data_IF_811697547540
#
_entry.id   IF_811697547540
#
_cell.length_a   1.000
_cell.length_b   1.000
_cell.length_c   1.000
_cell.angle_alpha   90.00
_cell.angle_beta   90.00
_cell.angle_gamma   90.00
#
_symmetry.space_group_name_H-M   'P 1'
#
loop_
_entity.id
_entity.type
_entity.pdbx_description
1 polymer ?
#
# COMPACT_ATOMS: atom_id res chain seq x y z
N UNK A 1 -12.42 12.04 3.33
CA UNK A 1 -11.99 12.85 3.37
C UNK A 1 -10.42 11.82 3.66
N UNK A 2 -10.28 11.16 3.88
CA UNK A 2 -9.14 10.48 4.64
C UNK A 2 -8.17 9.75 3.31
N UNK A 3 -8.30 10.05 2.09
CA UNK A 3 -7.54 8.93 1.36
C UNK A 3 -6.62 10.05 0.80
N UNK A 4 -6.19 11.74 0.63
CA UNK A 4 -5.11 11.90 0.84
C UNK A 4 -4.01 12.28 1.45
N UNK A 5 -4.21 11.43 2.71
CA UNK A 5 -2.88 11.22 3.43
C UNK A 5 -2.28 10.25 3.34
N UNK A 6 -3.01 9.13 2.87
CA UNK A 6 -2.66 7.69 2.11
C UNK A 6 -1.75 7.91 0.95
N UNK A 7 -2.49 9.23 0.42
CA UNK A 7 -1.81 9.56 -1.10
C UNK A 7 -0.51 9.85 -1.07
N UNK A 8 -0.50 10.90 -0.21
CA UNK A 8 0.96 11.57 0.05
C UNK A 8 1.84 10.46 0.66
N UNK A 9 1.64 9.93 1.85
CA UNK A 9 2.26 9.00 1.98
C UNK A 9 3.11 7.63 0.59
N UNK A 10 2.28 7.68 0.17
CA UNK A 10 3.19 6.32 -1.00
C UNK A 10 3.48 7.48 -1.94
N UNK A 11 3.15 8.35 -2.02
CA UNK A 11 4.35 9.53 -3.21
C UNK A 11 5.81 9.97 -2.26
N UNK A 12 5.15 10.30 -0.89
CA UNK A 12 6.86 10.63 -0.69
C UNK A 12 7.59 9.65 -0.44
N UNK A 13 6.67 7.90 -0.05
CA UNK A 13 7.54 6.94 -0.20
C UNK A 13 8.49 6.40 -1.42
N UNK A 14 7.81 6.84 -2.65
CA UNK A 14 8.23 6.70 -3.97
C UNK A 14 9.13 7.97 -4.08
N UNK A 15 9.07 9.42 -3.90
CA UNK A 15 10.17 9.78 -4.13
C UNK A 15 11.40 9.50 -3.26
N UNK A 16 11.23 9.18 -2.11
CA UNK A 16 12.22 8.94 -0.90
C UNK A 16 13.15 7.62 -1.74
N UNK A 17 12.52 6.85 -2.64
CA UNK A 17 12.82 5.35 -3.55
C UNK A 17 14.04 5.95 -4.54
N UNK A 18 13.28 6.85 -5.62
CA UNK A 18 13.92 7.18 -6.35
C UNK A 18 14.77 8.50 -6.44
N UNK A 19 15.40 9.58 -5.32
CA UNK A 19 15.52 10.36 -4.89
C UNK A 19 16.80 9.80 -4.20
N UNK A 20 16.68 8.74 -3.74
CA UNK A 20 17.93 8.52 -2.95
C UNK A 20 17.82 6.38 -3.23
N UNK A 21 18.25 6.15 -4.19
CA UNK A 21 17.82 4.45 -4.78
C UNK A 21 19.58 4.16 -3.74
N UNK A 22 20.28 4.50 -3.38
CA UNK A 22 21.67 3.55 -2.86
C UNK A 22 20.88 3.33 -1.41
N UNK A 23 19.69 4.15 -1.16
CA UNK A 23 19.36 3.91 0.42
C UNK A 23 18.55 2.71 0.10
N UNK A 24 17.97 2.98 -0.64
CA UNK A 24 16.75 1.45 -1.31
C UNK A 24 17.20 0.28 -1.09
N UNK A 25 18.36 0.45 -2.53
CA UNK A 25 19.38 -0.63 -2.89
C UNK A 25 20.37 -1.34 -1.94
N UNK A 26 20.48 -0.52 -0.33
CA UNK A 26 20.82 -1.38 0.63
C UNK A 26 20.12 -2.33 1.95
N UNK A 27 18.59 -2.09 0.92
CA UNK A 27 17.43 -3.57 1.67
C UNK A 27 17.94 -4.89 0.72
N UNK A 28 18.63 -4.66 0.09
CA UNK A 28 18.86 -5.81 -1.15
C UNK A 28 19.64 -6.94 -0.45
N UNK A 29 20.72 -6.74 0.18
CA UNK A 29 21.39 -7.85 0.73
C UNK A 29 20.98 -8.16 1.71
N UNK A 30 19.79 -8.03 2.33
CA UNK A 30 19.38 -8.54 3.71
C UNK A 30 18.55 -9.43 3.32
N UNK A 31 17.79 -9.87 2.25
CA UNK A 31 17.23 -10.75 1.41
C UNK A 31 18.29 -11.97 1.30
N UNK A 32 19.33 -12.51 1.30
CA UNK A 32 20.49 -12.64 0.52
C UNK A 32 20.19 -14.08 1.46
N UNK A 33 19.87 -15.00 1.42
CA UNK A 33 19.90 -17.00 1.71
C UNK A 33 18.26 -16.54 1.79
N UNK A 34 17.41 -15.78 2.08
CA UNK A 34 16.33 -15.84 2.37
C UNK A 34 14.78 -15.90 1.01
N UNK A 35 15.27 -15.13 0.16
CA UNK A 35 14.56 -15.04 -1.78
C UNK A 35 15.15 -15.11 -2.50
N UNK A 36 15.85 -15.76 -3.67
CA UNK A 36 16.11 -15.62 -4.87
C UNK A 36 16.17 -14.30 -5.32
N UNK A 37 17.62 -13.90 -5.74
CA UNK A 37 17.87 -12.62 -6.53
C UNK A 37 17.10 -12.39 -7.58
N UNK A 38 16.92 -12.98 -8.45
CA UNK A 38 15.96 -13.47 -9.91
C UNK A 38 14.61 -12.76 -9.23
N UNK A 39 14.00 -12.68 -8.00
CA UNK A 39 12.66 -12.37 -7.63
C UNK A 39 12.65 -10.79 -7.06
N UNK A 40 13.83 -10.24 -6.27
CA UNK A 40 14.20 -9.77 -5.51
C UNK A 40 14.62 -8.65 -6.71
N UNK A 41 15.29 -8.63 -7.47
CA UNK A 41 15.44 -7.51 -8.27
C UNK A 41 14.34 -6.91 -9.52
N UNK A 42 13.46 -7.73 -10.04
CA UNK A 42 12.40 -6.55 -11.06
C UNK A 42 11.55 -6.31 -9.15
N UNK A 43 11.24 -6.67 -8.58
CA UNK A 43 10.54 -6.35 -7.41
C UNK A 43 11.24 -5.06 -6.63
N UNK A 44 12.23 -4.82 -6.54
CA UNK A 44 13.06 -3.75 -5.74
C UNK A 44 13.37 -2.14 -6.86
N UNK A 45 13.02 -2.73 -8.34
CA UNK A 45 13.23 -1.61 -9.25
C UNK A 45 11.41 -1.51 -9.73
N UNK A 46 10.32 -2.28 -9.75
CA UNK A 46 9.29 -2.03 -9.99
C UNK A 46 8.60 -1.20 -8.70
N UNK A 47 8.86 -1.38 -7.47
CA UNK A 47 8.21 -1.33 -6.02
C UNK A 47 7.80 0.97 -6.26
N UNK A 48 8.96 1.19 -6.54
CA UNK A 48 8.71 3.18 -6.48
C UNK A 48 8.07 3.07 -7.62
N UNK A 49 8.14 2.46 -8.65
CA UNK A 49 6.88 2.91 -9.24
C UNK A 49 5.60 2.80 -9.53
N UNK A 50 5.31 1.17 -8.73
CA UNK A 50 3.86 0.81 -8.38
C UNK A 50 3.38 2.04 -6.98
N UNK A 51 4.11 1.99 -6.26
CA UNK A 51 4.27 3.44 -5.10
C UNK A 51 3.77 4.57 -5.85
N UNK A 52 4.38 5.73 -6.42
CA UNK A 52 4.11 6.26 -7.47
C UNK A 52 2.82 6.55 -7.82
N UNK A 53 2.14 5.45 -8.77
CA UNK A 53 1.13 5.24 -9.23
C UNK A 53 0.22 5.18 -8.54
N UNK A 54 0.14 4.35 -7.34
CA UNK A 54 -0.51 4.09 -6.54
C UNK A 54 -1.14 5.54 -5.90
N UNK A 55 0.06 6.00 -5.52
CA UNK A 55 -0.16 7.44 -4.79
C UNK A 55 -0.95 8.42 -5.75
N UNK A 56 -0.36 8.40 -6.83
CA UNK A 56 -1.42 9.13 -8.11
C UNK A 56 -2.93 8.99 -8.06
N UNK A 57 -3.18 7.64 -8.24
CA UNK A 57 -4.65 7.06 -8.13
C UNK A 57 -5.26 7.56 -7.16
N UNK A 58 -4.69 7.52 -6.03
CA UNK A 58 -5.25 8.24 -4.66
C UNK A 58 -5.40 9.49 -4.64
N UNK A 59 -4.73 10.19 -4.38
CA UNK A 59 -4.43 11.35 -5.02
C UNK A 59 -5.79 12.08 -6.04
N UNK A 60 -5.67 11.67 -7.24
CA UNK A 60 -6.44 11.86 -7.90
C UNK A 60 -8.05 11.54 -7.73
N UNK A 61 -8.33 10.74 -6.62
CA UNK A 61 -9.20 9.88 -6.40
C UNK A 61 -10.30 8.61 -7.84
N UNK A 62 -9.37 8.52 -8.95
CA UNK A 62 -9.76 7.46 -9.93
C UNK A 62 -9.81 6.50 -9.49
N UNK A 63 -10.83 5.43 -9.81
CA UNK A 63 -10.52 3.83 -9.20
C UNK A 63 -10.01 3.81 -7.77
N UNK A 64 -10.83 4.22 -6.81
CA UNK A 64 -10.33 4.25 -5.71
C UNK A 64 -10.08 3.34 -5.00
N UNK A 65 -11.62 2.44 -5.29
CA UNK A 65 -11.58 0.77 -4.88
C UNK A 65 -10.47 -0.25 -5.22
N UNK A 66 -9.70 -0.03 -6.53
CA UNK A 66 -9.14 -0.96 -7.01
C UNK A 66 -7.39 -0.17 -6.78
N UNK A 67 -7.18 1.02 -6.20
CA UNK A 67 -6.10 1.14 -5.42
C UNK A 67 -6.23 1.50 -4.36
N UNK A 68 -7.23 1.62 -3.79
CA UNK A 68 -6.95 0.58 -2.16
C UNK A 68 -6.90 -0.52 -1.87
N UNK A 69 -7.25 -1.39 -2.95
CA UNK A 69 -6.34 -2.66 -2.50
C UNK A 69 -5.53 -3.43 -3.27
N UNK A 70 -4.61 -3.08 -4.11
CA UNK A 70 -3.67 -2.52 -4.85
C UNK A 70 -2.53 -2.31 -3.37
N UNK A 71 -2.54 -1.17 -3.19
CA UNK A 71 -2.29 -0.26 -1.91
C UNK A 71 -2.16 -1.28 -0.91
N UNK A 72 -3.01 -2.13 -0.05
CA UNK A 72 -3.12 -2.96 0.77
C UNK A 72 -2.13 -4.22 0.28
N UNK A 73 -2.11 -4.75 -0.71
CA UNK A 73 -1.67 -5.87 -1.24
C UNK A 73 -0.34 -5.67 -1.34
N UNK A 74 0.24 -4.49 -1.86
CA UNK A 74 1.36 -3.80 -2.07
C UNK A 74 2.11 -3.79 -0.28
N UNK A 75 1.29 -3.30 0.60
CA UNK A 75 2.40 -3.16 2.17
C UNK A 75 1.88 -4.79 2.39
N UNK A 76 0.94 -5.61 2.01
CA UNK A 76 1.20 -6.55 2.46
C UNK A 76 2.58 -7.53 2.17
N UNK A 77 2.63 -7.19 0.95
CA UNK A 77 4.15 -8.01 0.42
C UNK A 77 5.00 -7.25 1.21
N UNK A 78 5.44 -5.97 1.10
CA UNK A 78 6.61 -5.41 1.90
C UNK A 78 6.57 -5.65 3.44
N UNK A 79 5.30 -5.40 4.30
CA UNK A 79 5.43 -6.65 4.90
C UNK A 79 5.87 -8.21 5.34
N UNK A 80 5.48 -8.52 4.80
CA UNK A 80 6.78 -10.14 4.66
C UNK A 80 7.35 -9.68 4.32
N UNK A 81 8.05 -9.23 3.58
CA UNK A 81 9.74 -9.51 3.29
C UNK A 81 10.46 -8.55 4.32
N UNK A 82 10.02 -7.84 4.97
CA UNK A 82 10.29 -7.00 5.82
C UNK A 82 10.66 -7.82 7.66
N UNK A 83 9.31 -8.83 7.68
CA UNK A 83 9.44 -9.80 8.61
C UNK A 83 10.73 -10.69 8.53
N UNK A 84 10.34 -11.29 7.00
CA UNK A 84 11.60 -12.23 6.97
C UNK A 84 12.86 -11.80 6.83
N UNK A 85 13.08 -10.56 6.69
CA UNK A 85 14.81 -10.19 7.16
C UNK A 85 14.71 -9.41 8.45
N UNK A 86 13.62 -9.65 9.79
CA UNK A 86 13.27 -9.40 11.03
C UNK A 86 13.34 -7.68 11.18
N UNK A 87 13.10 -7.06 10.63
CA UNK A 87 13.36 -5.60 10.86
C UNK A 87 11.43 -4.65 11.68
N UNK A 88 11.57 -5.77 12.77
CA UNK A 88 10.26 -5.16 13.14
C UNK A 88 10.14 -3.79 13.31
N UNK A 89 11.06 -2.76 13.28
CA UNK A 89 10.75 -0.91 13.29
C UNK A 89 10.07 -1.14 12.10
N UNK A 90 10.71 -0.98 10.76
CA UNK A 90 9.69 -1.00 10.03
C UNK A 90 8.46 -2.00 9.47
N UNK A 91 8.81 -3.12 10.01
CA UNK A 91 7.48 -3.96 10.13
C UNK A 91 5.88 -3.40 10.84
N UNK A 92 6.03 -2.49 11.82
CA UNK A 92 5.45 -1.83 13.00
C UNK A 92 4.58 -0.62 12.07
N UNK A 93 5.69 -0.30 10.90
CA UNK A 93 5.50 1.29 10.59
C UNK A 93 4.61 0.54 9.12
N UNK A 94 4.89 -0.31 8.76
CA UNK A 94 4.08 -0.57 7.10
C UNK A 94 2.65 -1.12 8.15
N UNK A 95 2.64 -1.94 8.83
CA UNK A 95 1.24 -2.50 9.67
C UNK A 95 0.24 -1.23 10.19
N UNK A 96 0.58 -0.15 10.57
CA UNK A 96 -0.52 1.28 10.82
C UNK A 96 -0.65 1.32 9.42
N UNK A 97 0.15 1.54 8.51
CA UNK A 97 -0.17 1.70 7.08
C UNK A 97 -1.13 0.74 6.25
N UNK A 98 -1.42 -0.39 6.75
CA UNK A 98 -1.61 -1.52 6.12
C UNK A 98 -3.63 -1.08 7.18
N UNK A 99 -3.30 -1.05 8.25
CA UNK A 99 -4.38 -0.53 8.98
C UNK A 99 -5.04 0.52 8.72
N UNK A 100 -4.69 1.77 8.54
CA UNK A 100 -5.40 2.49 7.49
C UNK A 100 -6.14 2.81 6.18
N UNK A 101 -4.82 1.63 5.45
CA UNK A 101 -5.45 1.36 4.01
C UNK A 101 -7.12 0.50 4.08
N UNK A 102 -6.56 -0.55 5.31
CA UNK A 102 -7.87 -1.19 6.02
C UNK A 102 -9.25 -0.39 6.18
N UNK A 103 -8.84 0.27 6.88
CA UNK A 103 -9.76 1.18 7.64
C UNK A 103 -10.82 2.30 6.67
N UNK A 104 -9.67 2.38 5.56
CA UNK A 104 -10.42 3.15 4.33
C UNK A 104 -11.10 2.62 2.86
N UNK A 105 -10.86 1.31 2.81
CA UNK A 105 -11.37 0.43 2.61
C UNK A 105 -13.03 -0.06 3.08
N UNK A 106 -12.72 -0.40 4.02
CA UNK A 106 -14.03 -0.76 5.25
C UNK A 106 -15.09 0.57 4.68
N UNK A 107 -14.48 1.44 5.15
CA UNK A 107 -16.06 2.80 5.02
C UNK A 107 -16.34 2.84 3.91
N UNK A 108 -15.41 2.90 2.39
CA UNK A 108 -15.61 2.78 1.44
C UNK A 108 -16.83 1.48 0.92
N UNK A 109 -16.42 0.28 1.38
CA UNK A 109 -17.94 -0.72 1.72
C UNK A 109 -18.51 -0.40 2.08
N UNK A 110 -18.57 -0.34 3.45
CA UNK A 110 -19.87 0.38 4.33
C UNK A 110 -20.59 1.28 3.46
N UNK A 111 -20.29 2.52 2.86
CA UNK A 111 -21.33 3.54 1.85
C UNK A 111 -22.03 2.45 0.93
N UNK A 112 -21.17 1.47 0.57
CA UNK A 112 -22.08 0.44 -0.41
C UNK A 112 -23.01 -0.37 -0.14
N UNK A 113 -22.81 -0.85 1.02
CA UNK A 113 -23.63 -1.83 1.98
C UNK A 113 -24.69 -1.32 2.48
N UNK A 114 -24.86 0.30 3.27
CA UNK A 114 -25.62 0.82 3.98
C UNK A 114 -26.99 1.93 3.28
N UNK A 115 -26.59 2.03 2.12
CA UNK A 115 -27.54 2.90 1.10
C UNK A 115 -28.74 2.11 0.98
N UNK A 116 -28.29 1.41 0.63
CA UNK A 116 -28.92 -0.07 -0.77
C UNK A 116 -30.03 -0.63 0.51
N UNK A 117 -29.91 -0.79 1.62
CA UNK A 117 -31.01 -1.65 2.03
C UNK A 117 -32.22 -0.38 2.66
N UNK A 118 -31.90 0.41 3.08
CA UNK A 118 -32.99 1.20 3.52
C UNK A 118 -34.03 1.99 2.93
N UNK A 119 -33.74 1.82 1.36
CA UNK A 119 -35.27 2.45 0.68
C UNK A 119 -36.15 1.46 0.01
N UNK A 120 -35.99 -0.20 0.27
CA UNK A 120 -36.65 -0.92 0.01
C UNK A 120 -37.84 -0.94 1.77
N UNK A 121 -37.97 -0.78 2.13
CA UNK A 121 -39.04 -0.77 3.37
C UNK A 121 -39.78 0.11 3.98
N UNK A 122 -40.22 1.04 2.93
CA UNK A 122 -41.46 2.43 3.39
C UNK A 122 -41.97 2.46 2.39
N UNK A 123 -42.24 1.44 1.46
CA UNK A 123 -43.14 0.80 0.52
C UNK A 123 -44.56 0.11 0.65
N UNK A 124 -44.85 -0.79 1.17
CA UNK A 124 -45.61 -1.49 1.80
C UNK A 124 -46.65 -0.65 2.89
#
# INVERSE_FOLDING_TARGET
>A
MPRWGLAALFLVAAYKKLAHPENWAAYFPKFDGVLPAVLLKPFFAALPWIELFLGALLLLGLFTRGALKLAGLTLLTLLFGVLMIRDFAVACQNFIYLCAVAGLLATVKLHALGLDRFRTRDGD
#
